data_IF_531963809576
#
_entry.id   IF_531963809576
#
_cell.length_a   1.000
_cell.length_b   1.000
_cell.length_c   1.000
_cell.angle_alpha   90.00
_cell.angle_beta   90.00
_cell.angle_gamma   90.00
#
_symmetry.space_group_name_H-M   'P 1'
#
loop_
_entity.id
_entity.type
_entity.pdbx_description
1 polymer ?
#
# COMPACT_ATOMS: atom_id res chain seq x y z
N UNK A 1 -8.13 12.41 7.35
CA UNK A 1 -7.39 11.82 7.20
C UNK A 1 -8.38 10.26 6.59
N UNK A 2 -7.20 9.66 5.51
CA UNK A 2 -7.63 8.34 5.18
C UNK A 2 -8.24 9.37 3.56
N UNK A 3 -7.31 10.23 3.34
CA UNK A 3 -7.93 10.99 1.80
C UNK A 3 -6.80 10.54 1.40
N UNK A 4 -7.30 10.25 -0.23
CA UNK A 4 -6.60 9.75 -1.96
C UNK A 4 -5.54 11.14 -2.80
N UNK A 5 -4.49 11.43 -2.44
CA UNK A 5 -4.25 12.99 -3.05
C UNK A 5 -3.34 12.31 -4.27
N UNK A 6 -3.47 13.09 -5.08
CA UNK A 6 -3.00 13.01 -6.27
C UNK A 6 -1.63 13.82 -6.48
N UNK A 7 -0.11 13.06 -6.43
CA UNK A 7 0.91 13.99 -6.40
C UNK A 7 1.30 13.92 -7.86
N UNK A 8 1.00 13.24 -8.72
CA UNK A 8 1.36 13.59 -9.80
C UNK A 8 0.34 12.86 -10.85
N UNK A 9 0.80 12.21 -12.52
CA UNK A 9 0.12 11.53 -13.37
C UNK A 9 -0.06 10.26 -13.03
N UNK A 10 1.02 9.42 -12.25
CA UNK A 10 0.82 8.25 -11.82
C UNK A 10 0.80 8.24 -10.24
N UNK A 11 0.91 8.91 -9.42
CA UNK A 11 1.52 8.75 -8.40
C UNK A 11 0.47 9.67 -7.47
N UNK A 12 0.21 8.73 -6.18
CA UNK A 12 -0.79 9.16 -5.35
C UNK A 12 -0.53 8.69 -4.03
N UNK A 13 -0.98 9.43 -2.84
CA UNK A 13 -0.82 9.09 -1.60
C UNK A 13 -1.90 9.17 -0.93
N UNK A 14 -2.07 8.06 -0.41
CA UNK A 14 -3.48 7.76 0.93
C UNK A 14 -2.92 7.80 2.02
N UNK A 15 -3.63 9.17 2.80
CA UNK A 15 -3.22 9.56 3.68
C UNK A 15 -3.65 9.15 5.29
N UNK A 16 -2.88 8.16 5.42
CA UNK A 16 -3.32 7.98 7.20
C UNK A 16 -2.11 8.60 7.86
N UNK A 17 -1.82 7.43 9.12
CA UNK A 17 -0.50 8.19 10.09
C UNK A 17 0.67 8.03 9.46
N UNK A 18 0.82 6.61 8.87
CA UNK A 18 2.16 6.57 7.71
C UNK A 18 2.32 6.64 6.71
N UNK A 19 1.21 7.09 6.08
CA UNK A 19 0.76 7.38 4.78
C UNK A 19 1.33 6.13 3.80
N UNK A 20 0.81 5.99 2.94
CA UNK A 20 0.92 4.56 2.08
C UNK A 20 0.87 5.66 0.71
N UNK A 21 1.95 5.27 -0.04
CA UNK A 21 2.40 5.38 -1.91
C UNK A 21 1.66 4.30 -2.47
N UNK A 22 1.07 5.29 -3.51
CA UNK A 22 0.52 4.25 -4.62
C UNK A 22 0.90 4.97 -6.29
N UNK A 23 1.61 3.95 -6.51
CA UNK A 23 2.04 4.33 -8.01
C UNK A 23 1.53 3.39 -9.31
N UNK A 24 0.59 4.25 -10.41
CA UNK A 24 -0.25 3.20 -10.92
C UNK A 24 0.95 2.90 -12.08
N UNK A 25 1.32 1.18 -12.58
CA UNK A 25 2.15 0.85 -13.15
C UNK A 25 1.27 1.15 -14.94
N UNK A 26 -0.59 0.89 -14.92
CA UNK A 26 -1.23 0.86 -15.79
C UNK A 26 -2.70 1.43 -15.22
N UNK A 27 -3.65 1.46 -15.82
CA UNK A 27 -4.95 1.68 -15.42
C UNK A 27 -5.61 1.15 -14.95
N UNK A 28 -5.35 -0.43 -14.49
CA UNK A 28 -5.98 -0.99 -13.37
C UNK A 28 -5.14 -1.53 -12.19
N UNK A 29 -3.81 -1.53 -12.65
CA UNK A 29 -2.42 -2.17 -11.77
C UNK A 29 -1.38 -1.21 -10.57
N UNK A 30 -1.59 -0.96 -9.80
CA UNK A 30 -0.64 -0.33 -9.08
C UNK A 30 0.62 -1.27 -8.20
N UNK A 31 1.49 -0.32 -7.72
CA UNK A 31 2.35 -0.31 -7.24
C UNK A 31 2.19 -0.27 -5.08
N UNK A 32 2.22 -0.63 -4.11
CA UNK A 32 1.82 0.17 -2.93
C UNK A 32 3.55 0.58 -2.38
N UNK A 33 3.56 1.40 -2.37
CA UNK A 33 4.82 2.16 -1.09
C UNK A 33 4.56 2.27 -0.03
N UNK A 34 5.00 0.68 0.92
CA UNK A 34 4.31 0.57 2.61
C UNK A 34 2.84 0.46 2.57
N UNK A 35 2.05 0.33 3.48
CA UNK A 35 0.91 -0.75 3.53
C UNK A 35 0.00 0.04 4.89
N UNK A 36 -0.09 0.98 5.75
CA UNK A 36 -0.80 1.38 6.29
C UNK A 36 -0.04 0.89 7.96
N UNK A 37 -0.63 1.70 8.46
CA UNK A 37 0.11 1.20 10.35
C UNK A 37 -0.81 0.96 11.12
N UNK A 38 -2.27 0.36 10.51
CA UNK A 38 -2.85 -0.33 11.62
C UNK A 38 -4.13 -1.03 10.76
N UNK A 39 -5.15 -1.52 11.34
CA UNK A 39 -5.84 -2.40 10.72
C UNK A 39 -6.86 -1.28 10.20
N UNK A 40 -7.33 -0.29 10.77
CA UNK A 40 -8.55 0.58 10.11
C UNK A 40 -7.57 1.03 8.66
N UNK A 41 -6.66 1.72 8.83
CA UNK A 41 -6.06 1.90 7.85
C UNK A 41 -6.13 1.06 6.53
N UNK A 42 -5.69 0.04 6.87
CA UNK A 42 -5.92 -1.20 5.83
C UNK A 42 -7.04 -1.51 5.15
N UNK A 43 -8.06 -1.31 6.31
CA UNK A 43 -9.50 -1.57 5.68
C UNK A 43 -9.84 -0.65 4.45
N UNK A 44 -9.86 0.77 5.29
CA UNK A 44 -9.47 2.23 4.37
C UNK A 44 -9.20 2.09 2.95
N UNK A 45 -8.07 1.78 3.17
CA UNK A 45 -7.03 1.45 1.76
C UNK A 45 -7.98 0.93 0.75
N UNK A 46 -7.66 -0.42 1.23
CA UNK A 46 -8.54 -1.35 0.41
C UNK A 46 -9.94 -1.19 -0.06
N UNK A 47 -10.83 -0.01 0.53
CA UNK A 47 -11.94 0.41 0.13
C UNK A 47 -11.92 1.30 -0.90
N UNK A 48 -10.52 1.82 -0.66
CA UNK A 48 -10.27 3.26 -1.76
C UNK A 48 -9.69 2.59 -3.16
N UNK A 49 -9.13 1.54 -2.91
CA UNK A 49 -8.63 0.91 -4.58
C UNK A 49 -9.71 0.09 -4.79
N UNK A 50 -10.46 -0.60 -4.10
CA UNK A 50 -11.74 -1.24 -4.82
C UNK A 50 -12.85 -0.31 -5.35
N UNK A 51 -13.20 1.22 -5.09
CA UNK A 51 -13.87 2.31 -5.73
C UNK A 51 -12.88 2.85 -6.99
N UNK A 52 -11.67 2.61 -6.74
CA UNK A 52 -11.05 2.88 -7.91
C UNK A 52 -10.77 2.13 -8.77
N UNK A 53 -11.33 0.76 -8.63
CA UNK A 53 -10.81 -0.38 -9.60
C UNK A 53 -9.35 -0.53 -9.49
N UNK A 54 -8.52 -0.45 -8.57
CA UNK A 54 -7.05 -0.68 -8.82
C UNK A 54 -7.09 -1.76 -8.09
N UNK A 55 -5.83 -2.57 -8.70
CA UNK A 55 -5.75 -3.76 -8.02
C UNK A 55 -3.94 -4.04 -7.91
N UNK A 56 -3.84 -4.57 -6.60
CA UNK A 56 -2.73 -4.25 -6.20
C UNK A 56 -1.70 -5.41 -6.97
N UNK A 57 -0.44 -5.36 -7.35
CA UNK A 57 0.65 -6.16 -7.83
C UNK A 57 1.87 -6.48 -7.31
N UNK A 58 2.07 -5.08 -6.17
CA UNK A 58 3.67 -5.43 -4.90
C UNK A 58 3.26 -4.39 -4.21
N UNK A 59 4.18 -4.31 -3.80
CA UNK A 59 4.20 -3.61 -1.87
C UNK A 59 5.63 -3.82 -1.96
N UNK A 60 6.03 -2.53 -1.61
CA UNK A 60 7.78 -2.43 -1.86
C UNK A 60 7.60 -1.31 -0.58
N UNK A 61 8.27 -2.43 0.74
CA UNK A 61 8.22 -1.92 2.35
C UNK A 61 9.88 -0.82 1.73
N UNK A 62 9.57 0.18 2.61
CA UNK A 62 10.82 1.05 3.26
C UNK A 62 11.43 0.79 4.07
N UNK A 63 10.53 0.48 5.40
CA UNK A 63 11.66 -0.63 6.03
C UNK A 63 10.24 -1.44 7.07
N UNK A 64 11.06 -2.19 7.82
CA UNK A 64 9.82 -3.49 8.47
C UNK A 64 9.36 -3.35 9.68
N UNK A 65 9.06 -1.87 9.86
CA UNK A 65 8.39 -1.26 11.37
C UNK A 65 7.14 -1.87 10.65
N UNK A 66 6.82 -2.01 12.41
CA UNK A 66 4.84 -2.68 12.01
C UNK A 66 3.92 -1.18 11.41
N UNK A 67 4.15 0.01 11.85
CA UNK A 67 3.04 0.79 10.82
C UNK A 67 3.73 1.25 10.15
N UNK A 68 4.55 0.53 8.80
CA UNK A 68 4.65 0.88 7.63
C UNK A 68 4.50 -1.04 6.91
N UNK A 69 4.28 -2.14 7.86
CA UNK A 69 4.25 -3.55 7.28
C UNK A 69 2.96 -4.22 7.68
N UNK A 70 2.13 -3.48 8.32
CA UNK A 70 1.31 -4.31 9.31
C UNK A 70 -0.14 -4.89 8.05
N UNK A 71 0.08 -4.15 7.53
CA UNK A 71 -1.46 -4.60 6.30
C UNK A 71 -0.92 -5.69 5.04
N UNK A 72 0.50 -5.72 4.98
CA UNK A 72 1.35 -6.60 4.23
C UNK A 72 0.03 -7.93 3.94
N UNK A 73 -0.03 -8.53 5.08
CA UNK A 73 -0.93 -10.14 5.03
C UNK A 73 -1.85 -9.50 4.08
N UNK A 74 -3.01 -9.10 4.82
CA UNK A 74 -4.02 -9.14 4.27
C UNK A 74 -4.69 -8.40 2.92
N UNK A 75 -3.46 -7.64 2.50
CA UNK A 75 -3.24 -7.38 0.95
C UNK A 75 -2.91 -8.26 -0.24
N UNK A 76 -1.43 -8.97 0.64
CA UNK A 76 -1.82 -10.36 0.12
C UNK A 76 -2.31 -11.26 0.01
N UNK A 77 -3.46 -11.68 0.77
CA UNK A 77 -4.38 -12.35 1.00
C UNK A 77 -5.50 -12.23 -0.01
N UNK A 78 -5.86 -10.89 0.04
CA UNK A 78 -6.74 -10.23 -1.50
C UNK A 78 -6.36 -10.05 -2.60
N UNK A 79 -5.30 -9.73 -2.80
CA UNK A 79 -4.55 -9.37 -4.16
C UNK A 79 -3.38 -10.02 -4.61
N UNK A 80 -2.64 -11.29 -3.90
CA UNK A 80 -2.07 -12.02 -4.70
C UNK A 80 -1.05 -11.86 -4.80
N UNK A 81 -0.53 -10.10 -3.89
CA UNK A 81 0.24 -9.39 -5.01
C UNK A 81 2.01 -9.99 -4.17
N UNK A 82 3.19 -9.61 -4.68
CA UNK A 82 4.69 -9.81 -3.68
C UNK A 82 4.99 -8.36 -3.16
N UNK A 83 5.66 -8.83 -2.34
CA UNK A 83 5.90 -8.12 -1.02
C UNK A 83 7.90 -7.71 -1.25
N UNK A 84 8.41 -6.60 -1.63
CA UNK A 84 9.68 -6.17 -1.76
C UNK A 84 10.05 -5.51 -0.62
N UNK A 85 10.75 -5.97 0.41
CA UNK A 85 11.81 -5.21 1.19
C UNK A 85 13.00 -5.33 1.49
N UNK A 86 14.03 -4.24 2.25
CA UNK A 86 15.51 -4.03 2.25
C UNK A 86 15.72 -5.53 2.98
N UNK A 87 16.34 -6.00 2.53
CA UNK A 87 16.78 -7.67 3.45
C UNK A 87 17.61 -7.43 4.63
N UNK A 88 18.04 -6.07 4.65
CA UNK A 88 19.07 -5.93 5.88
C UNK A 88 18.01 -5.88 6.97
N UNK A 89 16.68 -5.19 6.95
CA UNK A 89 15.26 -4.53 7.66
C UNK A 89 14.48 -5.74 8.08
N UNK A 90 14.62 -7.15 7.27
CA UNK A 90 13.46 -8.22 6.89
C UNK A 90 13.98 -9.26 8.41
N UNK A 91 12.88 -9.34 9.46
CA UNK A 91 13.06 -10.09 10.57
C UNK A 91 11.77 -11.20 10.09
N UNK A 92 11.39 -11.56 9.10
CA UNK A 92 10.21 -12.48 8.71
C UNK A 92 10.30 -13.47 7.57
#
# INVERSE_FOLDING_TARGET
MYDLTQLGENTYCFNCFSNVGIYKLNEKDVCLIDSGDDKSSGKRLMRTLDEKGWNVKAIVNTHSHTDHIFNNQSLIEKYGCKVYANSNDIAF
#
